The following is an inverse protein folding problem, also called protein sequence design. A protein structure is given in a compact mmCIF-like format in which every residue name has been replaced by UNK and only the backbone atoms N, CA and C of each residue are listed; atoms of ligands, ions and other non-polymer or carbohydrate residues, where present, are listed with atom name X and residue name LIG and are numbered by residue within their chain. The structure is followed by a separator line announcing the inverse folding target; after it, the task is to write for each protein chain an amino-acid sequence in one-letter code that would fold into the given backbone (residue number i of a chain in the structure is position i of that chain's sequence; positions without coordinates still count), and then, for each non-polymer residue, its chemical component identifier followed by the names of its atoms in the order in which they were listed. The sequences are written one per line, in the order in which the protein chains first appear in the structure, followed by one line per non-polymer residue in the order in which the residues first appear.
data_IF_675989235121
#
_entry.id   IF_675989235121
#
_cell.length_a   1.000
_cell.length_b   1.000
_cell.length_c   1.000
_cell.angle_alpha   90.00
_cell.angle_beta   90.00
_cell.angle_gamma   90.00
#
_symmetry.space_group_name_H-M   'P 1'
#
loop_
_entity.id
_entity.type
_entity.pdbx_description
1 polymer ?
#
# COMPACT_ATOMS: atom_id res chain seq x y z
N UNK A 1 19.88 0.12 10.03
CA UNK A 1 20.98 -0.39 9.14
C UNK A 1 20.45 0.22 7.40
N UNK A 2 21.31 0.56 6.82
CA UNK A 2 20.68 1.39 5.67
C UNK A 2 20.45 0.04 4.87
N UNK A 3 19.22 0.26 4.29
CA UNK A 3 18.56 -0.59 3.25
C UNK A 3 19.29 -0.42 1.98
N UNK A 4 19.30 -2.11 1.37
CA UNK A 4 20.71 -1.51 -0.39
C UNK A 4 19.11 -0.98 -1.12
N UNK A 5 20.58 0.16 -1.49
CA UNK A 5 19.57 0.85 -2.74
C UNK A 5 20.37 -0.17 -4.22
N UNK A 6 19.35 -0.20 -4.48
CA UNK A 6 19.36 -1.37 -6.36
C UNK A 6 20.24 -0.39 -7.19
N UNK A 7 21.37 -0.46 -7.56
CA UNK A 7 21.88 0.38 -9.00
C UNK A 7 21.07 -0.53 -9.94
N UNK A 8 20.39 0.64 -11.22
CA UNK A 8 20.36 0.07 -12.05
C UNK A 8 21.54 0.03 -13.08
N UNK A 9 22.02 -0.72 -14.14
CA UNK A 9 23.11 -0.60 -15.19
C UNK A 9 23.79 0.50 -15.69
N UNK A 10 22.73 1.42 -15.27
CA UNK A 10 23.04 3.16 -16.17
C UNK A 10 23.10 4.17 -15.09
N UNK A 11 23.86 3.46 -13.58
CA UNK A 11 23.80 4.55 -12.29
C UNK A 11 22.63 5.37 -11.90
N UNK A 12 21.44 4.77 -12.58
CA UNK A 12 20.43 5.62 -11.45
C UNK A 12 19.89 5.00 -10.46
N UNK A 13 20.26 5.52 -9.22
CA UNK A 13 19.34 4.91 -8.06
C UNK A 13 17.75 5.32 -7.91
N UNK A 14 17.37 3.54 -8.63
CA UNK A 14 15.86 3.59 -8.56
C UNK A 14 15.56 3.20 -6.61
N UNK A 15 14.57 4.07 -6.25
CA UNK A 15 14.03 3.92 -5.03
C UNK A 15 12.60 3.41 -5.23
N UNK A 16 12.59 1.96 -5.12
CA UNK A 16 11.70 1.44 -5.62
C UNK A 16 11.32 0.09 -4.05
N UNK A 17 10.51 0.62 -3.26
CA UNK A 17 9.57 0.36 -2.12
C UNK A 17 8.72 -0.89 -2.08
N UNK A 18 8.99 -2.18 -1.18
CA UNK A 18 8.08 -3.21 -1.18
C UNK A 18 6.96 -2.99 -0.36
N UNK A 19 6.08 -3.27 -0.47
CA UNK A 19 4.85 -2.88 0.26
C UNK A 19 5.42 -2.71 1.98
N UNK A 20 5.94 -2.83 2.41
CA UNK A 20 6.46 -3.96 4.17
C UNK A 20 7.44 -2.57 4.29
N UNK A 21 8.16 -2.50 3.02
CA UNK A 21 9.22 -0.78 3.74
C UNK A 21 8.66 -0.09 3.41
N UNK A 22 7.02 0.09 2.35
CA UNK A 22 6.57 1.40 2.11
C UNK A 22 5.57 1.90 3.81
N UNK A 23 5.15 0.91 4.01
CA UNK A 23 4.13 0.60 5.78
C UNK A 23 5.40 1.19 6.72
N UNK A 24 6.26 0.62 7.13
CA UNK A 24 7.37 0.62 7.99
C UNK A 24 7.92 2.22 7.67
N UNK A 25 7.67 3.15 6.42
CA UNK A 25 7.96 4.23 6.33
C UNK A 25 6.78 5.21 7.41
N UNK A 26 5.74 5.00 6.72
CA UNK A 26 4.57 5.32 6.62
C UNK A 26 3.95 5.65 8.30
N UNK A 27 4.16 3.86 9.06
CA UNK A 27 4.51 3.96 10.68
C UNK A 27 5.38 4.84 11.34
N UNK A 28 6.36 5.22 10.81
CA UNK A 28 7.51 6.11 11.24
C UNK A 28 7.06 7.65 11.45
N UNK A 29 6.48 7.80 10.23
CA UNK A 29 5.95 8.96 10.11
C UNK A 29 4.41 9.59 11.06
N UNK A 30 4.08 8.40 11.65
CA UNK A 30 2.78 8.40 12.28
C UNK A 30 1.80 8.32 11.43
N UNK A 31 1.85 7.80 10.69
CA UNK A 31 0.62 7.56 9.61
C UNK A 31 -0.03 6.37 10.10
N UNK A 32 -1.36 6.06 10.62
CA UNK A 32 -1.97 4.85 10.65
C UNK A 32 -2.02 3.26 9.86
N UNK A 33 -1.48 2.56 10.01
CA UNK A 33 -0.91 1.50 9.19
C UNK A 33 -1.43 0.01 10.31
N UNK A 34 -1.80 -0.89 9.36
CA UNK A 34 -2.25 -2.34 10.08
C UNK A 34 -0.77 -2.63 10.02
N UNK A 35 -0.99 -3.99 11.45
CA UNK A 35 0.19 -4.55 12.10
C UNK A 35 0.27 -5.33 10.46
N UNK A 36 2.20 -5.97 10.69
CA UNK A 36 2.55 -6.22 9.71
C UNK A 36 3.54 -7.38 9.91
N UNK A 37 4.10 -8.33 9.62
CA UNK A 37 5.53 -9.21 9.77
C UNK A 37 5.92 -9.56 8.22
N UNK A 38 6.85 -9.53 7.93
CA UNK A 38 7.88 -10.16 6.97
C UNK A 38 7.89 -11.57 7.33
N UNK A 39 7.77 -12.71 6.51
CA UNK A 39 8.13 -14.01 6.20
C UNK A 39 9.15 -14.09 5.56
N UNK A 40 9.62 -14.88 5.38
CA UNK A 40 10.70 -15.87 3.96
C UNK A 40 10.61 -17.09 4.05
N UNK A 41 9.88 -17.86 4.92
CA UNK A 41 9.57 -19.27 5.00
C UNK A 41 8.24 -18.96 5.49
N UNK A 42 7.22 -20.69 5.68
CA UNK A 42 6.25 -21.00 6.01
C UNK A 42 5.66 -21.09 7.45
N UNK A 43 6.88 -21.08 7.77
CA UNK A 43 7.07 -21.62 9.49
C UNK A 43 7.41 -19.90 10.00
N UNK A 44 7.54 -18.83 9.52
CA UNK A 44 7.83 -17.68 10.20
C UNK A 44 6.68 -17.02 9.42
N UNK A 45 5.94 -17.26 8.62
CA UNK A 45 4.57 -17.07 8.51
C UNK A 45 3.47 -17.12 9.52
N UNK A 46 3.76 -18.61 10.19
CA UNK A 46 2.97 -19.16 10.90
C UNK A 46 3.00 -18.26 12.38
N UNK A 47 4.37 -18.28 12.48
CA UNK A 47 5.11 -17.30 13.87
C UNK A 47 3.80 -16.00 13.78
N UNK A 48 4.60 -15.32 12.54
CA UNK A 48 3.88 -14.05 12.13
C UNK A 48 2.66 -13.85 13.08
N UNK A 49 1.46 -15.21 11.76
CA UNK A 49 -0.01 -14.86 12.32
C UNK A 49 -0.51 -15.48 13.72
N UNK A 50 0.11 -16.07 14.40
CA UNK A 50 -0.05 -16.17 16.02
C UNK A 50 0.21 -14.71 16.76
N UNK A 51 1.40 -14.28 16.14
CA UNK A 51 0.90 -13.01 16.84
C UNK A 51 0.28 -11.75 16.27
N UNK A 52 -0.20 -11.61 15.09
CA UNK A 52 -0.66 -10.42 14.41
C UNK A 52 -2.73 -11.06 14.53
N UNK A 53 -2.78 -12.25 14.48
CA UNK A 53 -4.17 -12.60 14.19
C UNK A 53 -4.71 -12.50 15.60
N UNK A 54 -3.98 -12.63 16.63
CA UNK A 54 -4.38 -12.09 18.05
C UNK A 54 -4.97 -10.89 18.44
N UNK A 55 -4.49 -9.84 17.88
CA UNK A 55 -5.37 -8.48 17.52
C UNK A 55 -6.47 -8.38 16.74
N UNK A 56 -6.87 -9.36 15.68
CA UNK A 56 -7.96 -9.41 14.65
C UNK A 56 -8.80 -10.43 14.43
N UNK A 57 -9.22 -11.46 15.96
CA UNK A 57 -9.62 -12.12 15.98
C UNK A 57 -9.54 -13.49 15.37
N UNK A 58 -8.03 -13.66 14.79
CA UNK A 58 -7.41 -15.30 14.33
C UNK A 58 -7.58 -14.73 12.54
N UNK A 59 -7.50 -13.48 12.19
CA UNK A 59 -8.04 -13.30 10.64
C UNK A 59 -6.70 -12.66 10.26
N UNK A 60 -6.16 -13.10 9.41
CA UNK A 60 -4.63 -12.40 8.46
C UNK A 60 -5.15 -12.38 7.00
N UNK A 61 -3.49 -11.58 6.44
CA UNK A 61 -3.71 -11.35 5.27
C UNK A 61 -2.46 -12.19 4.99
N UNK A 62 -2.09 -13.05 3.89
CA UNK A 62 -0.59 -13.23 3.45
C UNK A 62 -0.71 -12.71 1.88
N UNK A 63 0.18 -12.12 2.21
CA UNK A 63 0.53 -11.12 0.87
C UNK A 63 1.91 -11.32 0.19
N UNK A 64 1.77 -11.38 -0.52
CA UNK A 64 3.14 -11.66 -1.54
C UNK A 64 4.14 -10.23 -1.71
N UNK A 65 4.87 -10.67 -1.67
CA UNK A 65 6.19 -8.85 -1.69
C UNK A 65 7.15 -8.94 -2.83
N UNK A 66 6.90 -8.20 -3.93
CA UNK A 66 6.76 -7.59 -5.32
C UNK A 66 7.16 -6.33 -5.43
N UNK A 67 7.88 -6.04 -6.67
CA UNK A 67 7.93 -4.84 -6.99
C UNK A 67 6.98 -4.40 -8.11
N UNK A 68 5.90 -5.44 -8.10
CA UNK A 68 4.74 -4.82 -9.22
C UNK A 68 3.16 -4.81 -8.88
N UNK A 69 2.54 -4.75 -9.37
CA UNK A 69 0.44 -4.22 -9.51
C UNK A 69 -0.06 -5.65 -9.68
N UNK A 70 -1.14 -5.71 -9.15
CA UNK A 70 -1.95 -6.87 -9.70
C UNK A 70 -1.87 -7.96 -8.82
N UNK A 71 -0.92 -8.26 -7.70
CA UNK A 71 -0.70 -9.40 -6.67
C UNK A 71 -1.95 -9.66 -6.51
N UNK A 72 -2.75 -8.98 -5.98
CA UNK A 72 -3.97 -10.18 -5.99
C UNK A 72 -5.06 -11.18 -7.14
N UNK A 73 -5.00 -10.25 -8.23
CA UNK A 73 -5.19 -11.31 -9.37
C UNK A 73 -4.63 -12.05 -9.83
N UNK A 74 -3.12 -12.49 -9.21
CA UNK A 74 -2.26 -13.28 -9.73
C UNK A 74 -2.10 -14.21 -8.63
N UNK A 75 -3.37 -14.48 -7.68
CA UNK A 75 -3.32 -15.35 -6.30
C UNK A 75 -2.04 -15.41 -5.48
N UNK A 76 -1.45 -13.77 -5.53
CA UNK A 76 -0.54 -13.44 -4.21
C UNK A 76 -0.78 -12.69 -3.23
N UNK A 77 -1.88 -12.50 -2.98
CA UNK A 77 -3.19 -11.92 -1.90
C UNK A 77 -3.85 -13.22 -1.10
N UNK A 78 -3.83 -13.67 -0.30
CA UNK A 78 -4.84 -14.79 0.55
C UNK A 78 -5.22 -14.31 2.32
N UNK A 79 -6.83 -14.69 2.39
CA UNK A 79 -6.95 -14.08 3.53
C UNK A 79 -7.02 -15.43 4.19
N UNK A 80 -6.26 -15.57 5.66
CA UNK A 80 -5.95 -16.59 6.64
C UNK A 80 -7.06 -16.61 7.48
N UNK A 81 -7.81 -17.79 7.77
CA UNK A 81 -8.75 -17.62 9.10
C UNK A 81 -7.79 -18.04 10.24
N UNK A 82 -6.97 -19.07 10.23
CA UNK A 82 -6.49 -19.70 10.66
C UNK A 82 -5.16 -19.59 10.76
N UNK A 83 -3.69 -20.12 11.74
CA UNK A 83 -2.70 -20.21 11.48
C UNK A 83 -2.18 -21.08 10.67
N UNK A 84 -2.86 -22.10 10.71
CA UNK A 84 -2.59 -23.40 9.48
C UNK A 84 -2.70 -22.62 8.27
N UNK A 85 -4.04 -22.14 7.88
CA UNK A 85 -3.86 -21.50 6.80
C UNK A 85 -2.72 -20.81 6.21
N UNK A 86 -2.83 -19.58 7.14
CA UNK A 86 -1.45 -18.40 6.87
C UNK A 86 -0.10 -19.26 6.27
N UNK A 87 0.29 -20.37 6.98
CA UNK A 87 1.45 -21.06 6.81
C UNK A 87 0.79 -22.17 5.43
N UNK A 88 0.39 -22.51 4.92
CA UNK A 88 -0.29 -23.20 3.99
C UNK A 88 0.22 -22.06 2.59
N UNK A 89 -0.93 -20.72 2.98
CA UNK A 89 -0.80 -19.86 2.03
C UNK A 89 0.30 -19.25 1.58
N UNK A 90 1.43 -19.41 2.69
CA UNK A 90 3.09 -18.86 2.54
C UNK A 90 3.57 -19.62 1.25
N UNK A 91 3.30 -20.95 2.18
CA UNK A 91 3.67 -22.07 1.11
C UNK A 91 3.57 -21.86 -0.02
N UNK A 92 2.48 -21.77 -0.53
CA UNK A 92 1.69 -21.63 -2.29
C UNK A 92 2.31 -19.97 -2.90
N UNK A 93 2.90 -19.36 -2.00
CA UNK A 93 3.16 -17.87 -2.72
C UNK A 93 4.44 -17.79 -2.67
N UNK A 94 5.20 -18.45 -2.20
CA UNK A 94 6.59 -18.48 -2.27
C UNK A 94 6.77 -18.92 -2.91
N UNK A 95 7.98 -18.33 -3.52
CA UNK A 95 8.96 -19.19 -5.24
C UNK A 95 7.49 -18.82 -6.84
N UNK A 96 6.24 -18.19 -6.04
CA UNK A 96 5.20 -17.55 -7.41
C UNK A 96 5.89 -17.10 -8.45
N UNK A 97 5.71 -16.98 -9.63
CA UNK A 97 6.19 -16.03 -10.03
C UNK A 97 4.84 -14.87 -10.43
N UNK A 98 4.72 -13.63 -10.16
CA UNK A 98 4.08 -12.71 -10.49
C UNK A 98 4.74 -11.52 -11.45
N UNK A 99 4.33 -11.98 -12.71
CA UNK A 99 5.06 -10.63 -13.66
C UNK A 99 5.88 -10.66 -14.15
N UNK A 100 6.99 -11.81 -14.18
CA UNK A 100 8.79 -12.12 -14.34
C UNK A 100 9.01 -11.95 -12.62
N UNK A 101 8.47 -12.00 -11.80
CA UNK A 101 9.52 -11.54 -10.47
C UNK A 101 8.89 -12.81 -9.18
N UNK A 102 9.88 -13.38 -9.12
CA UNK A 102 9.72 -13.85 -8.41
C UNK A 102 9.84 -14.09 -6.55
N UNK A 103 8.85 -14.64 -6.05
CA UNK A 103 8.07 -14.04 -4.29
C UNK A 103 9.28 -14.76 -3.49
N UNK A 104 10.14 -13.94 -3.04
CA UNK A 104 10.91 -14.47 -2.26
C UNK A 104 10.38 -13.93 -0.72
N UNK A 105 9.61 -13.37 -0.15
CA UNK A 105 8.98 -12.96 1.20
C UNK A 105 7.34 -12.56 0.60
N UNK A 106 6.76 -12.89 1.43
CA UNK A 106 5.30 -12.29 2.07
C UNK A 106 5.25 -11.87 3.66
N UNK A 107 4.21 -11.02 3.21
CA UNK A 107 3.97 -10.54 4.42
C UNK A 107 2.66 -10.67 4.96
N UNK A 108 2.70 -10.68 6.28
CA UNK A 108 1.52 -11.28 7.20
C UNK A 108 1.08 -9.76 7.42
N UNK A 109 -0.34 -9.53 7.38
CA UNK A 109 -0.75 -8.68 7.49
C UNK A 109 -2.46 -9.00 8.45
N UNK A 110 -2.63 -7.81 9.53
CA UNK A 110 -3.76 -8.07 10.18
C UNK A 110 -4.46 -7.56 9.29
N UNK A 111 -5.83 -8.66 9.84
CA UNK A 111 -7.71 -8.64 8.91
C UNK A 111 -7.71 -7.55 9.60
N UNK A 112 -8.17 -6.77 8.39
CA UNK A 112 -9.67 -5.96 8.72
C UNK A 112 -11.17 -5.72 8.05
N UNK A 113 -11.89 -5.32 9.33
CA UNK A 113 -12.96 -5.28 8.45
C UNK A 113 -13.17 -3.80 7.86
N UNK A 114 -13.04 -3.79 6.47
CA UNK A 114 -12.92 -2.80 5.08
C UNK A 114 -14.24 -2.24 5.19
N UNK A 115 -14.71 -0.72 5.71
CA UNK A 115 -15.96 -0.04 5.68
C UNK A 115 -15.84 0.54 4.76
N UNK A 116 -14.76 1.23 3.77
CA UNK A 116 -14.72 1.47 2.94
C UNK A 116 -13.52 1.63 2.20
N UNK A 117 -12.72 2.22 0.97
CA UNK A 117 -11.79 2.61 0.82
C UNK A 117 -11.47 3.53 0.12
N UNK A 118 -10.30 4.47 0.08
CA UNK A 118 -10.22 5.24 -0.62
C UNK A 118 -8.87 5.33 -1.97
N UNK A 119 -8.83 6.69 -2.45
CA UNK A 119 -7.03 6.41 -3.04
C UNK A 119 -6.85 7.82 -2.51
N UNK A 120 -5.56 7.35 -2.42
CA UNK A 120 -4.73 8.40 -2.60
C UNK A 120 -3.41 8.62 -3.36
N UNK A 121 -2.74 9.41 -3.59
CA UNK A 121 -1.08 9.31 -4.18
C UNK A 121 -0.45 11.04 -4.63
N UNK A 122 0.97 10.79 -4.48
CA UNK A 122 1.23 12.19 -4.73
C UNK A 122 2.54 11.58 -5.85
N UNK A 123 2.48 12.04 -7.19
CA UNK A 123 3.08 11.81 -7.98
C UNK A 123 4.01 12.96 -8.70
N UNK A 124 4.90 12.48 -9.12
CA UNK A 124 6.03 14.00 -10.11
C UNK A 124 5.59 14.08 -11.09
N UNK A 125 4.46 15.23 -11.16
CA UNK A 125 4.47 16.23 -12.60
C UNK A 125 5.49 16.54 -13.19
N UNK A 126 6.28 15.70 -14.25
CA UNK A 126 7.22 16.20 -15.06
C UNK A 126 7.04 17.57 -16.01
N UNK A 127 6.12 17.88 -16.33
CA UNK A 127 5.42 18.94 -17.24
C UNK A 127 5.50 19.90 -16.71
N UNK A 128 4.80 20.06 -15.51
CA UNK A 128 5.00 21.36 -14.52
C UNK A 128 5.40 21.65 -13.47
N UNK A 129 6.69 20.46 -14.07
CA UNK A 129 8.17 20.40 -12.72
C UNK A 129 7.04 20.74 -11.37
N UNK A 130 6.33 19.85 -11.13
CA UNK A 130 5.46 19.94 -9.52
C UNK A 130 5.45 18.52 -9.51
N UNK A 131 4.41 18.56 -7.81
CA UNK A 131 3.90 17.20 -7.51
C UNK A 131 2.47 17.93 -7.75
N UNK A 132 1.80 16.36 -7.94
CA UNK A 132 0.52 16.19 -8.51
C UNK A 132 -0.37 15.17 -7.13
N UNK A 133 -0.89 16.04 -6.48
CA UNK A 133 -1.29 14.71 -5.46
C UNK A 133 -3.06 14.08 -6.38
N UNK A 134 -3.16 13.69 -6.07
CA UNK A 134 -4.31 12.38 -6.33
C UNK A 134 -5.14 12.08 -5.35
N UNK A 135 -6.26 12.20 -5.75
CA UNK A 135 -7.37 11.42 -4.41
C UNK A 135 -9.14 11.54 -4.82
N UNK A 136 -9.68 10.26 -4.35
CA UNK A 136 -11.11 9.86 -5.08
C UNK A 136 -11.40 9.31 -3.42
N UNK A 137 -12.77 9.40 -3.47
CA UNK A 137 -13.57 8.45 -2.44
C UNK A 137 -13.93 6.92 -3.32
N UNK A 138 -13.16 6.76 -3.99
CA UNK A 138 -13.68 5.18 -5.07
C UNK A 138 -12.36 5.01 -5.22
N UNK A 139 -11.96 4.19 -4.02
CA UNK A 139 -10.24 3.46 -3.65
C UNK A 139 -10.96 1.58 -4.35
N UNK A 140 -9.98 1.14 -4.10
CA UNK A 140 -10.46 -0.82 -4.87
C UNK A 140 -10.20 -0.87 -6.24
N UNK A 141 -10.44 -0.24 -7.02
CA UNK A 141 -10.35 0.00 -8.33
C UNK A 141 -9.17 0.46 -9.36
N UNK A 142 -9.33 0.07 -10.41
CA UNK A 142 -7.96 0.48 -11.53
C UNK A 142 -8.53 2.25 -11.64
N UNK A 143 -7.46 2.99 -11.20
CA UNK A 143 -7.38 4.36 -10.78
C UNK A 143 -7.36 4.75 -12.45
N UNK A 144 -6.54 4.32 -13.59
CA UNK A 144 -6.55 4.54 -14.51
C UNK A 144 -7.72 4.24 -15.63
N UNK A 145 -8.61 3.86 -15.40
CA UNK A 145 -10.33 3.65 -15.47
C UNK A 145 -11.00 4.76 -15.04
N UNK A 146 -10.78 4.77 -13.89
CA UNK A 146 -11.31 6.40 -12.80
C UNK A 146 -11.05 7.12 -13.87
N UNK A 147 -9.77 7.05 -14.21
CA UNK A 147 -9.72 8.77 -14.58
C UNK A 147 -10.20 8.89 -16.29
N UNK A 148 -10.45 7.94 -16.73
CA UNK A 148 -10.90 7.91 -18.27
C UNK A 148 -12.60 8.19 -18.43
N UNK A 149 -13.09 7.61 -17.36
CA UNK A 149 -14.61 7.36 -17.37
C UNK A 149 -15.27 7.98 -16.50
N UNK A 150 -14.35 8.17 -14.78
CA UNK A 150 -15.25 9.41 -14.19
C UNK A 150 -13.90 10.71 -13.77
N UNK A 151 -13.40 11.55 -14.81
CA UNK A 151 -12.20 11.80 -14.53
C UNK A 151 -12.32 13.46 -13.41
N UNK A 152 -14.20 13.44 -12.86
CA UNK A 152 -14.32 14.51 -11.96
C UNK A 152 -14.43 13.26 -10.67
N UNK A 153 -14.52 12.19 -10.48
CA UNK A 153 -14.53 11.44 -9.44
C UNK A 153 -12.98 11.21 -9.09
N UNK A 154 -12.03 12.07 -9.56
CA UNK A 154 -10.83 11.96 -9.12
C UNK A 154 -9.57 12.95 -9.22
N UNK A 155 -10.07 14.35 -7.81
CA UNK A 155 -9.23 15.35 -7.64
C UNK A 155 -7.37 14.96 -7.55
N UNK A 156 -7.38 16.52 -8.52
CA UNK A 156 -5.53 16.43 -9.14
C UNK A 156 -5.66 18.05 -8.92
N UNK A 157 -4.72 18.19 -7.71
CA UNK A 157 -4.45 19.25 -6.98
C UNK A 157 -2.59 19.22 -6.81
N UNK A 158 -2.18 20.34 -7.30
CA UNK A 158 -1.06 20.68 -7.69
C UNK A 158 -0.24 20.87 -6.36
N UNK A 159 0.98 20.37 -5.74
CA UNK A 159 1.64 20.66 -4.47
C UNK A 159 3.17 20.92 -4.35
N UNK A 160 3.27 22.74 -4.39
CA UNK A 160 4.43 23.13 -4.65
C UNK A 160 5.86 22.31 -3.94
N UNK A 161 6.77 21.77 -4.86
CA UNK A 161 7.49 20.87 -3.84
C UNK A 161 8.72 22.01 -2.68
N UNK A 162 8.74 23.18 -2.58
CA UNK A 162 9.00 24.13 -1.47
C UNK A 162 8.29 24.05 -0.48
N UNK A 163 6.81 23.80 -0.73
CA UNK A 163 6.09 24.01 0.39
C UNK A 163 5.58 22.82 1.38
N UNK A 164 5.20 22.04 0.09
CA UNK A 164 4.85 20.55 0.46
C UNK A 164 3.24 20.74 0.79
N UNK A 165 2.82 19.75 1.29
CA UNK A 165 1.04 19.58 1.99
C UNK A 165 1.18 19.83 3.75
N UNK A 166 0.68 21.15 3.90
CA UNK A 166 0.04 21.65 5.24
C UNK A 166 -0.90 21.42 4.99
N UNK A 167 -1.82 22.21 6.39
CA UNK A 167 -3.27 21.12 6.99
C UNK A 167 -4.16 22.16 5.95
N UNK A 168 -3.74 23.28 5.01
CA UNK A 168 -4.32 23.63 4.33
C UNK A 168 -4.52 23.24 2.68
N UNK A 169 -3.66 22.81 2.38
CA UNK A 169 -3.37 21.77 1.32
C UNK A 169 -4.14 20.07 1.25
N UNK A 170 -3.81 19.69 2.54
CA UNK A 170 -4.39 18.31 3.03
C UNK A 170 -6.08 18.53 2.62
N UNK A 171 -6.19 19.80 3.24
CA UNK A 171 -7.99 20.50 3.37
C UNK A 171 -8.57 20.62 1.90
N UNK A 172 -7.84 21.09 1.08
CA UNK A 172 -8.42 21.36 -0.24
C UNK A 172 -8.05 20.13 -1.06
N UNK A 173 -7.33 19.01 -0.91
CA UNK A 173 -6.84 17.95 -1.56
C UNK A 173 -8.23 16.97 -1.16
N UNK A 174 -9.15 17.12 0.29
CA UNK A 174 -10.18 16.21 0.48
C UNK A 174 -11.51 16.60 0.15
N UNK A 175 -11.54 18.39 0.50
CA UNK A 175 -12.48 18.47 -0.33
C UNK A 175 -12.70 18.51 -1.67
N UNK A 176 -11.62 18.46 -2.89
CA UNK A 176 -11.64 18.53 -4.05
C UNK A 176 -12.33 17.04 -4.37
N UNK A 177 -11.89 16.04 -3.83
CA UNK A 177 -12.42 14.95 -3.59
C UNK A 177 -13.86 14.61 -3.13
N UNK A 178 -14.71 15.40 -2.73
CA UNK A 178 -16.12 15.26 -2.02
C UNK A 178 -16.23 14.51 -1.13
N UNK A 179 -15.26 15.04 0.19
CA UNK A 179 -15.54 14.24 1.22
C UNK A 179 -16.23 15.47 1.94
N UNK A 180 -17.19 15.24 2.44
CA UNK A 180 -17.87 16.12 2.48
C UNK A 180 -18.17 16.35 4.46
N UNK A 181 -18.17 15.58 4.86
CA UNK A 181 -18.10 14.60 6.56
C UNK A 181 -16.87 14.58 7.19
N UNK A 182 -17.11 15.41 8.34
CA UNK A 182 -15.64 15.43 9.39
C UNK A 182 -14.21 15.91 8.64
N UNK A 183 -14.79 17.67 8.67
CA UNK A 183 -13.65 18.02 7.75
C UNK A 183 -11.98 18.01 8.88
N UNK A 184 -12.64 17.94 10.32
CA UNK A 184 -11.39 17.39 11.18
C UNK A 184 -10.85 16.10 11.68
N UNK A 185 -11.44 15.22 11.29
CA UNK A 185 -11.13 13.90 11.40
C UNK A 185 -10.31 13.34 10.15
N UNK A 186 -10.12 14.14 9.23
CA UNK A 186 -9.60 13.46 8.07
C UNK A 186 -8.09 14.46 8.56
N UNK A 187 -8.22 15.70 8.53
CA UNK A 187 -6.80 16.76 8.60
C UNK A 187 -5.93 16.17 10.07
N UNK A 188 -6.57 14.94 10.42
CA UNK A 188 -5.40 14.31 11.88
C UNK A 188 -4.65 13.23 11.06
#
# INVERSE_FOLDING_TARGET
VPHPVTTAEDGITLVDLFEYQARDVFEKHGVPVLAGAVATTPQEARAAAETIGAKSGGVTVVKAQVKTGGRGKAGGVKVAKTVDEAEAHAEAILGMDIKGHTVHKVMIAQGAQIAEEYYFSILLDRANRTYLAMCSKEGGMEIEQLAVERPEALARIAVDPNVGIDDAKATEIVEAAGFEQDKDALAD
#
